data_IF_572974333556
#
_entry.id   IF_572974333556
#
_cell.length_a   1.000
_cell.length_b   1.000
_cell.length_c   1.000
_cell.angle_alpha   90.00
_cell.angle_beta   90.00
_cell.angle_gamma   90.00
#
_symmetry.space_group_name_H-M   'P 1'
#
loop_
_entity.id
_entity.type
_entity.pdbx_description
1 polymer ?
#
# COMPACT_ATOMS: atom_id res chain seq x y z
N UNK A 1 37.17 18.01 -17.14
CA UNK A 1 36.95 18.57 -15.65
C UNK A 1 35.04 18.26 -15.62
N UNK A 2 34.44 17.78 -14.67
CA UNK A 2 32.82 17.03 -15.02
C UNK A 2 32.89 18.45 -13.64
N UNK A 3 31.36 19.12 -13.72
CA UNK A 3 30.88 19.93 -12.66
C UNK A 3 30.69 19.46 -11.19
N UNK A 4 30.65 17.94 -11.45
CA UNK A 4 30.48 17.35 -9.74
C UNK A 4 32.34 17.54 -9.24
N UNK A 5 33.06 18.04 -10.02
CA UNK A 5 34.24 18.06 -9.39
C UNK A 5 34.72 19.27 -8.50
N UNK A 6 34.09 20.32 -8.68
CA UNK A 6 33.65 21.56 -8.44
C UNK A 6 32.74 21.46 -7.07
N UNK A 7 32.36 20.64 -6.49
CA UNK A 7 31.14 20.90 -5.72
C UNK A 7 32.03 20.47 -4.27
N UNK A 8 32.04 21.20 -3.43
CA UNK A 8 32.64 21.54 -1.99
C UNK A 8 32.39 19.67 -1.49
N UNK A 9 33.54 19.62 -0.87
CA UNK A 9 33.91 18.22 -0.39
C UNK A 9 32.66 17.31 0.62
N UNK A 10 32.32 18.00 1.33
CA UNK A 10 30.80 17.89 1.87
C UNK A 10 29.90 17.51 1.56
N UNK A 11 29.80 18.57 0.59
CA UNK A 11 28.17 17.96 -0.39
C UNK A 11 28.33 16.44 -1.25
N UNK A 12 29.80 16.46 -2.08
CA UNK A 12 30.48 15.09 -2.43
C UNK A 12 29.81 13.88 -1.31
N UNK A 13 30.57 13.94 -0.24
CA UNK A 13 30.33 13.06 0.96
C UNK A 13 28.79 12.53 1.07
N UNK A 14 27.94 14.21 1.56
CA UNK A 14 26.69 13.65 1.95
C UNK A 14 25.77 12.93 0.31
N UNK A 15 26.04 13.34 -0.75
CA UNK A 15 25.69 12.17 -1.98
C UNK A 15 25.96 10.97 -1.81
N UNK A 16 27.65 10.51 -1.58
CA UNK A 16 27.81 9.11 -1.21
C UNK A 16 27.31 8.66 -0.13
N UNK A 17 27.31 8.89 0.82
CA UNK A 17 26.30 8.31 1.78
C UNK A 17 24.66 8.09 1.90
N UNK A 18 24.03 9.01 0.79
CA UNK A 18 22.87 8.92 0.38
C UNK A 18 22.69 7.68 -0.88
N UNK A 19 23.40 7.64 -1.51
CA UNK A 19 23.90 6.64 -3.07
C UNK A 19 24.16 5.37 -2.34
N UNK A 20 25.06 4.95 -0.89
CA UNK A 20 25.09 4.06 -0.36
C UNK A 20 23.83 3.63 0.40
N UNK A 21 23.03 4.83 1.29
CA UNK A 21 21.84 4.29 1.57
C UNK A 21 20.82 4.26 0.86
N UNK A 22 20.67 4.01 0.10
CA UNK A 22 19.78 3.87 -0.83
C UNK A 22 20.39 2.34 -1.67
N UNK A 23 21.28 2.01 -1.51
CA UNK A 23 22.14 0.62 -1.96
C UNK A 23 21.53 0.19 -1.11
N UNK A 24 21.63 0.04 0.03
CA UNK A 24 21.39 -0.56 1.41
C UNK A 24 20.23 -0.93 1.30
N UNK A 25 19.05 -0.05 1.02
CA UNK A 25 18.07 -0.33 0.81
C UNK A 25 17.30 -1.25 0.05
N UNK A 26 17.96 -1.26 -1.48
CA UNK A 26 17.71 -2.02 -2.39
C UNK A 26 18.09 -3.49 -1.42
N UNK A 27 19.50 -3.87 -1.27
CA UNK A 27 19.49 -5.16 -0.75
C UNK A 27 18.33 -5.61 0.45
N UNK A 28 18.43 -4.68 1.78
CA UNK A 28 17.17 -5.44 2.29
C UNK A 28 15.63 -5.26 1.63
N UNK A 29 15.48 -4.22 0.64
CA UNK A 29 14.10 -5.65 -0.40
C UNK A 29 14.30 -6.30 -1.56
N UNK A 30 15.77 -7.13 -1.01
CA UNK A 30 16.01 -8.06 -1.93
C UNK A 30 16.21 -7.86 -3.35
N UNK A 31 16.03 -6.34 -3.94
CA UNK A 31 16.48 -6.09 -5.47
C UNK A 31 18.08 -5.54 -5.35
N UNK A 32 18.92 -6.05 -6.83
CA UNK A 32 19.51 -5.84 -7.50
C UNK A 32 19.53 -4.79 -8.28
N UNK A 33 20.99 -3.89 -7.80
CA UNK A 33 21.34 -2.52 -8.76
C UNK A 33 21.28 -3.11 -10.24
N UNK A 34 21.72 -4.26 -10.77
CA UNK A 34 21.38 -4.82 -11.96
C UNK A 34 19.91 -4.93 -12.48
N UNK A 35 19.18 -5.37 -11.46
CA UNK A 35 17.74 -5.66 -12.15
C UNK A 35 17.37 -4.41 -12.18
N UNK A 36 17.48 -2.90 -11.24
CA UNK A 36 16.89 -1.85 -11.46
C UNK A 36 17.43 -1.16 -12.77
N UNK A 37 18.27 -1.67 -12.75
CA UNK A 37 18.99 -1.23 -14.31
C UNK A 37 18.21 -1.68 -15.45
N UNK A 38 17.89 -2.83 -15.69
CA UNK A 38 17.51 -3.24 -16.87
C UNK A 38 15.63 -3.00 -16.88
N UNK A 39 15.25 -2.56 -15.58
CA UNK A 39 13.61 -1.98 -15.59
C UNK A 39 14.24 -0.56 -15.85
N UNK A 40 15.12 0.59 -16.06
CA UNK A 40 15.08 1.09 -16.94
C UNK A 40 15.46 1.50 -17.84
N UNK A 41 15.16 0.63 -18.78
CA UNK A 41 15.39 -0.06 -20.18
C UNK A 41 14.08 -0.06 -20.52
N UNK A 42 12.91 -0.25 -19.79
CA UNK A 42 11.97 -0.70 -20.50
C UNK A 42 10.99 0.48 -20.66
N UNK A 43 9.49 0.18 -21.12
CA UNK A 43 8.67 1.53 -21.31
C UNK A 43 8.27 1.73 -19.82
N UNK A 44 8.26 1.62 -18.82
CA UNK A 44 7.46 1.40 -17.36
C UNK A 44 8.75 2.07 -16.49
N UNK A 45 9.72 2.35 -17.06
CA UNK A 45 10.70 2.81 -16.30
C UNK A 45 10.81 4.31 -15.33
N UNK A 46 10.30 5.17 -15.78
CA UNK A 46 9.32 6.09 -15.00
C UNK A 46 8.50 5.81 -13.97
N UNK A 47 7.64 4.82 -14.08
CA UNK A 47 6.92 4.61 -13.14
C UNK A 47 7.64 3.48 -11.90
N UNK A 48 8.32 2.45 -12.83
CA UNK A 48 9.18 2.36 -11.38
C UNK A 48 10.15 3.14 -10.63
N UNK A 49 10.55 3.80 -11.24
CA UNK A 49 11.48 4.99 -10.65
C UNK A 49 10.71 5.92 -9.95
N UNK A 50 10.03 5.96 -10.20
CA UNK A 50 8.89 7.07 -8.95
C UNK A 50 8.52 6.14 -7.50
N UNK A 51 7.97 4.56 -8.24
CA UNK A 51 7.64 3.64 -7.01
C UNK A 51 9.24 3.22 -6.00
N UNK A 52 10.13 3.11 -7.03
CA UNK A 52 11.48 2.71 -5.22
C UNK A 52 11.81 4.03 -5.24
N UNK A 53 11.50 5.28 -5.63
CA UNK A 53 12.17 6.75 -4.71
C UNK A 53 11.40 6.68 -3.79
N UNK A 54 10.18 6.90 -3.90
CA UNK A 54 8.98 6.83 -3.12
C UNK A 54 9.01 6.07 -1.76
N UNK A 55 9.01 4.56 -2.12
CA UNK A 55 9.36 3.41 -0.80
C UNK A 55 10.55 3.68 -0.11
N UNK A 56 12.32 4.34 -0.97
CA UNK A 56 12.80 4.76 -0.25
C UNK A 56 12.71 6.20 0.62
N UNK A 57 11.85 6.94 0.23
CA UNK A 57 11.76 8.10 1.18
C UNK A 57 10.65 7.36 2.37
N UNK A 58 9.88 6.43 2.28
CA UNK A 58 9.53 6.40 3.40
C UNK A 58 10.27 4.92 4.09
N UNK A 59 11.28 4.33 3.35
CA UNK A 59 12.09 3.78 4.44
C UNK A 59 13.33 4.69 5.29
N UNK A 60 13.24 6.11 5.20
CA UNK A 60 14.16 7.06 5.56
C UNK A 60 13.40 7.70 6.62
N UNK A 61 12.49 7.62 6.25
CA UNK A 61 11.06 8.25 7.38
C UNK A 61 11.09 7.05 8.72
N UNK A 62 11.31 5.77 8.51
CA UNK A 62 11.08 5.02 9.40
C UNK A 62 12.28 4.17 10.52
N UNK A 63 13.54 4.81 9.44
CA UNK A 63 15.15 4.24 9.78
C UNK A 63 15.40 5.09 10.94
N UNK A 64 15.94 3.77 11.75
CA UNK A 64 16.39 4.48 13.15
C UNK A 64 17.94 4.37 13.02
N UNK A 65 18.45 5.46 13.81
CA UNK A 65 19.69 5.70 13.85
C UNK A 65 20.53 4.95 14.99
N UNK A 66 21.62 5.20 14.95
CA UNK A 66 22.26 4.63 16.47
C UNK A 66 21.72 4.16 17.41
N UNK A 67 20.45 4.99 18.21
CA UNK A 67 19.94 5.28 19.36
C UNK A 67 18.52 4.57 19.31
N UNK A 68 18.38 3.92 18.23
CA UNK A 68 16.76 3.69 17.84
C UNK A 68 16.20 4.35 17.48
N UNK A 69 16.53 5.80 17.73
CA UNK A 69 15.62 7.22 17.35
C UNK A 69 15.90 7.15 15.93
N UNK A 70 14.74 7.22 15.28
CA UNK A 70 14.00 7.64 14.00
C UNK A 70 15.31 8.80 13.55
N UNK A 71 15.23 9.16 12.27
CA UNK A 71 15.86 10.22 11.68
C UNK A 71 14.95 11.26 11.48
N UNK A 72 15.74 12.41 12.19
CA UNK A 72 15.33 13.89 11.97
C UNK A 72 14.52 14.25 10.62
N UNK A 73 13.29 15.17 10.52
CA UNK A 73 13.02 15.45 9.49
C UNK A 73 14.35 15.85 8.36
N UNK A 74 14.93 17.19 8.94
CA UNK A 74 15.90 17.54 8.06
C UNK A 74 17.05 16.16 7.25
N UNK A 75 17.07 15.51 7.84
CA UNK A 75 17.95 14.57 7.58
C UNK A 75 17.67 13.96 6.82
N UNK A 76 15.97 13.21 7.03
CA UNK A 76 15.29 12.50 5.87
C UNK A 76 15.20 13.10 4.75
N UNK A 77 14.80 14.36 4.39
CA UNK A 77 14.98 15.19 3.21
C UNK A 77 16.10 15.48 3.17
N UNK A 78 17.31 15.62 3.68
CA UNK A 78 18.41 15.49 2.61
C UNK A 78 19.40 13.92 2.30
N UNK A 79 19.06 13.26 2.98
CA UNK A 79 19.68 12.13 2.38
C UNK A 79 18.19 11.29 1.02
N UNK A 80 16.98 11.83 0.98
CA UNK A 80 16.14 12.20 -0.21
C UNK A 80 16.34 12.77 -1.19
N UNK A 81 16.60 13.84 -0.92
CA UNK A 81 17.11 14.69 -2.32
C UNK A 81 18.34 14.29 -2.63
N UNK A 82 19.24 14.44 -1.66
CA UNK A 82 20.84 13.50 -2.34
C UNK A 82 20.41 12.51 -3.23
N UNK A 83 19.60 11.09 -2.84
CA UNK A 83 19.73 9.90 -3.52
C UNK A 83 18.87 10.27 -4.72
N UNK A 84 17.83 11.09 -5.05
CA UNK A 84 17.12 11.78 -5.78
C UNK A 84 18.15 11.87 -6.80
N UNK A 85 19.29 13.32 -6.62
CA UNK A 85 19.96 13.80 -7.79
C UNK A 85 20.67 13.03 -8.40
N UNK A 86 21.21 12.05 -7.27
CA UNK A 86 22.57 10.70 -7.31
C UNK A 86 21.79 10.16 -8.67
N UNK A 87 20.42 9.39 -8.35
CA UNK A 87 19.53 7.93 -9.26
C UNK A 87 19.56 8.83 -10.56
N UNK A 88 18.79 10.39 -10.98
CA UNK A 88 18.47 10.87 -12.07
C UNK A 88 19.72 11.32 -12.41
N UNK A 89 21.23 11.09 -12.45
CA UNK A 89 22.19 11.31 -13.11
C UNK A 89 23.00 10.27 -13.50
N UNK A 90 22.28 8.79 -12.35
CA UNK A 90 22.60 7.52 -13.04
C UNK A 90 21.88 7.41 -14.45
N UNK A 91 20.43 7.53 -14.84
CA UNK A 91 19.38 7.80 -15.60
C UNK A 91 19.20 8.94 -16.37
N UNK A 92 19.83 9.62 -16.84
CA UNK A 92 19.14 11.50 -17.12
C UNK A 92 18.20 11.27 -18.38
N UNK A 93 17.42 10.29 -19.02
CA UNK A 93 16.75 9.88 -19.96
C UNK A 93 15.46 9.76 -19.43
N UNK A 94 15.50 9.83 -17.83
CA UNK A 94 14.19 9.43 -17.37
C UNK A 94 14.22 11.01 -16.82
N UNK A 95 15.24 11.54 -16.76
CA UNK A 95 15.01 13.17 -16.03
C UNK A 95 14.09 14.07 -16.35
N UNK A 96 13.52 14.11 -17.05
CA UNK A 96 12.73 15.07 -18.00
C UNK A 96 11.47 14.51 -17.60
N UNK A 97 11.18 13.62 -17.32
CA UNK A 97 9.51 12.89 -17.40
C UNK A 97 9.09 12.99 -16.33
N UNK A 98 10.10 12.81 -15.03
CA UNK A 98 9.90 12.07 -13.56
C UNK A 98 10.24 13.00 -12.69
N UNK A 99 10.89 13.93 -12.53
CA UNK A 99 11.83 15.31 -11.82
C UNK A 99 10.65 16.00 -10.81
N UNK A 100 9.43 16.38 -11.97
CA UNK A 100 8.42 17.30 -11.44
C UNK A 100 8.02 15.97 -10.28
N UNK A 101 7.71 14.83 -10.77
CA UNK A 101 6.81 13.34 -10.03
C UNK A 101 7.40 13.60 -8.54
N UNK A 102 8.61 13.37 -8.66
CA UNK A 102 9.73 13.31 -7.63
C UNK A 102 9.76 13.98 -6.63
N UNK A 103 9.37 15.52 -7.23
CA UNK A 103 9.41 16.52 -6.87
C UNK A 103 8.09 16.76 -5.19
N UNK A 104 6.63 15.99 -6.04
CA UNK A 104 5.55 16.08 -5.08
C UNK A 104 6.21 14.93 -4.52
N UNK A 105 6.01 13.88 -4.65
CA UNK A 105 6.52 13.02 -3.78
C UNK A 105 7.71 13.49 -2.45
N UNK A 106 8.65 14.35 -2.64
CA UNK A 106 9.25 14.64 -1.41
C UNK A 106 8.56 15.83 -0.49
N UNK A 107 7.46 16.39 -0.87
CA UNK A 107 7.11 17.37 -0.68
C UNK A 107 6.02 16.70 0.11
N UNK A 108 5.74 15.13 -0.03
CA UNK A 108 4.82 14.42 0.62
C UNK A 108 5.19 13.58 1.84
N UNK A 109 6.49 13.15 1.68
CA UNK A 109 7.42 12.95 2.42
C UNK A 109 7.87 13.97 3.55
N UNK A 110 7.79 15.54 3.10
CA UNK A 110 8.13 16.60 4.24
C UNK A 110 6.83 16.68 4.90
N UNK A 111 5.86 16.70 4.56
CA UNK A 111 4.42 16.68 5.32
C UNK A 111 4.08 15.48 6.30
N UNK A 112 4.44 14.48 6.01
CA UNK A 112 4.47 13.10 6.69
C UNK A 112 5.50 13.16 7.79
N UNK A 113 6.62 13.35 7.49
CA UNK A 113 7.69 13.89 8.48
C UNK A 113 7.50 14.95 9.38
N UNK A 114 6.51 16.09 8.82
CA UNK A 114 6.20 16.63 9.91
C UNK A 114 4.72 16.38 11.18
N UNK A 115 4.27 15.98 10.50
CA UNK A 115 3.28 15.41 11.11
C UNK A 115 3.54 14.31 12.30
N UNK A 116 4.89 13.88 11.46
CA UNK A 116 5.46 12.28 12.77
C UNK A 116 5.95 13.18 14.33
N UNK A 117 6.44 14.25 13.53
CA UNK A 117 7.16 15.06 14.66
C UNK A 117 6.53 15.83 15.45
N UNK A 118 5.26 16.36 15.39
CA UNK A 118 4.44 17.20 16.13
C UNK A 118 3.43 16.35 16.62
N UNK A 119 3.52 15.08 16.29
CA UNK A 119 2.59 13.75 17.16
C UNK A 119 1.38 13.91 16.84
N UNK A 120 0.81 14.93 15.81
CA UNK A 120 -0.60 15.02 15.37
C UNK A 120 -0.99 13.90 14.44
N UNK A 121 0.47 12.63 14.53
CA UNK A 121 0.02 11.54 13.96
C UNK A 121 -1.49 11.07 15.27
N UNK A 122 -2.45 11.21 14.54
CA UNK A 122 -3.10 11.09 15.30
C UNK A 122 -3.02 9.36 15.96
N UNK A 123 -2.73 9.08 16.82
CA UNK A 123 -2.31 7.08 17.33
C UNK A 123 -3.84 6.37 16.76
N UNK A 124 -3.60 6.05 15.58
CA UNK A 124 -4.11 5.03 14.97
C UNK A 124 -4.14 3.79 15.36
N UNK A 125 -5.34 3.24 15.67
CA UNK A 125 -4.89 1.97 16.04
C UNK A 125 -3.94 1.05 14.88
N UNK A 126 -3.06 0.37 15.75
CA UNK A 126 -2.11 -0.09 15.02
C UNK A 126 -2.51 -0.60 13.45
N UNK A 127 -1.93 -0.99 12.76
CA UNK A 127 -2.35 -1.32 11.15
C UNK A 127 -3.01 -2.60 11.71
N UNK A 128 -3.88 -3.81 11.23
CA UNK A 128 -4.35 -4.53 11.56
C UNK A 128 -3.38 -5.56 10.94
N UNK A 129 -2.58 -7.06 11.49
CA UNK A 129 -1.54 -7.84 11.18
C UNK A 129 -2.30 -9.37 10.63
N UNK A 130 -1.77 -9.28 9.49
CA UNK A 130 -2.32 -11.01 9.45
C UNK A 130 -2.29 -12.12 10.37
N UNK A 131 -1.26 -11.72 11.37
CA UNK A 131 -1.81 -12.38 12.47
C UNK A 131 -2.78 -12.46 13.29
N UNK A 132 -2.80 -11.05 13.39
CA UNK A 132 -4.30 -10.42 14.29
C UNK A 132 -5.23 -10.68 13.63
N UNK A 133 -5.73 -10.78 11.92
CA UNK A 133 -6.69 -10.96 11.77
C UNK A 133 -6.89 -12.32 11.75
N UNK A 134 -6.24 -13.52 11.55
CA UNK A 134 -6.18 -14.81 11.38
C UNK A 134 -6.82 -15.24 13.23
N UNK A 135 -6.34 -14.16 14.11
CA UNK A 135 -7.07 -14.55 15.66
C UNK A 135 -8.15 -14.45 15.44
N UNK A 136 -8.71 -13.45 15.28
CA UNK A 136 -10.10 -12.81 14.79
C UNK A 136 -10.67 -13.52 14.29
N UNK A 137 -10.40 -14.11 13.04
CA UNK A 137 -11.42 -15.04 11.76
C UNK A 137 -11.44 -16.79 12.44
N UNK A 138 -10.44 -16.77 13.16
CA UNK A 138 -10.43 -18.69 13.93
C UNK A 138 -11.40 -18.42 14.99
N UNK A 139 -11.09 -17.10 15.96
CA UNK A 139 -12.53 -16.79 16.80
C UNK A 139 -13.39 -16.50 16.27
N UNK A 140 -13.93 -15.91 15.21
CA UNK A 140 -15.60 -15.94 14.79
C UNK A 140 -15.60 -17.34 13.81
N UNK A 141 -15.14 -17.78 13.37
CA UNK A 141 -15.54 -19.36 13.00
C UNK A 141 -15.77 -20.48 14.40
N UNK A 142 -14.72 -20.65 14.84
CA UNK A 142 -15.04 -21.06 16.41
C UNK A 142 -15.98 -20.88 17.07
N UNK A 143 -16.54 -19.48 17.14
CA UNK A 143 -18.06 -19.48 17.71
C UNK A 143 -19.45 -19.87 16.84
N UNK A 144 -18.86 -19.20 15.59
CA UNK A 144 -20.24 -19.28 14.74
C UNK A 144 -21.41 -20.21 14.63
N UNK A 145 -22.87 -19.97 14.67
CA UNK A 145 -23.62 -20.63 14.69
C UNK A 145 -24.98 -19.75 13.84
N UNK A 146 -25.14 -18.73 13.42
CA UNK A 146 -25.83 -18.17 12.61
C UNK A 146 -25.22 -17.55 11.71
N UNK A 147 -26.20 -17.14 10.45
CA UNK A 147 -25.70 -16.83 8.90
C UNK A 147 -24.75 -15.05 9.27
N UNK A 148 -25.36 -14.67 10.32
CA UNK A 148 -25.01 -13.67 10.58
C UNK A 148 -23.12 -13.40 11.21
N UNK A 149 -22.81 -14.64 11.79
CA UNK A 149 -21.22 -14.97 12.28
C UNK A 149 -20.63 -15.29 10.98
N UNK A 150 -20.85 -15.69 9.94
CA UNK A 150 -20.25 -16.19 8.55
C UNK A 150 -20.39 -14.61 7.49
N UNK A 151 -21.26 -13.71 7.78
CA UNK A 151 -21.43 -12.39 7.28
C UNK A 151 -20.30 -11.76 7.64
N UNK A 152 -20.06 -11.91 9.19
CA UNK A 152 -19.28 -11.41 10.25
C UNK A 152 -17.97 -11.78 9.42
N UNK A 153 -17.44 -13.08 8.98
CA UNK A 153 -16.07 -13.49 9.02
C UNK A 153 -15.69 -13.05 7.93
N UNK A 154 -17.09 -12.77 6.66
CA UNK A 154 -16.32 -12.11 5.09
C UNK A 154 -16.33 -11.03 5.45
N UNK A 155 -17.10 -10.42 6.07
CA UNK A 155 -17.17 -8.88 6.02
C UNK A 155 -15.58 -8.36 6.89
N UNK A 156 -14.71 -8.74 7.68
CA UNK A 156 -13.77 -8.97 8.57
C UNK A 156 -12.76 -9.25 7.12
N UNK A 157 -12.68 -10.06 6.58
CA UNK A 157 -12.14 -10.68 5.62
C UNK A 157 -11.65 -9.73 4.61
N UNK A 158 -13.20 -9.24 4.41
CA UNK A 158 -13.24 -8.35 2.90
C UNK A 158 -12.37 -6.79 3.59
N UNK A 159 -12.73 -6.35 4.47
CA UNK A 159 -12.42 -5.45 4.98
C UNK A 159 -10.44 -5.62 5.22
N UNK A 160 -9.65 -6.53 5.42
CA UNK A 160 -8.34 -7.00 5.35
C UNK A 160 -7.90 -6.28 3.78
N UNK A 161 -8.43 -6.81 2.73
CA UNK A 161 -8.24 -6.90 1.38
C UNK A 161 -8.77 -5.41 0.97
N UNK A 162 -9.74 -4.93 1.22
CA UNK A 162 -9.82 -3.39 1.34
C UNK A 162 -8.81 -2.13 2.15
N UNK A 163 -8.13 -2.45 3.01
CA UNK A 163 -7.70 -1.66 3.59
C UNK A 163 -8.53 -0.96 5.15
N UNK A 164 -9.51 -1.69 5.27
CA UNK A 164 -10.53 -0.76 6.26
C UNK A 164 -11.70 0.17 5.55
N UNK A 165 -11.57 0.11 4.38
CA UNK A 165 -12.63 0.66 3.70
C UNK A 165 -14.27 0.16 3.77
N UNK A 166 -14.69 0.52 4.96
CA UNK A 166 -16.02 -0.09 4.88
C UNK A 166 -17.09 0.21 4.24
N UNK A 167 -17.23 1.86 3.75
CA UNK A 167 -17.97 2.17 3.00
C UNK A 167 -18.15 1.26 1.56
N UNK A 168 -17.48 1.02 1.07
CA UNK A 168 -17.04 0.44 -0.19
C UNK A 168 -18.08 -1.00 -0.24
N UNK A 169 -17.75 -1.59 1.35
CA UNK A 169 -18.90 -2.83 1.26
C UNK A 169 -20.74 -2.82 1.33
N UNK A 170 -20.65 -1.45 1.63
CA UNK A 170 -22.63 -1.75 2.20
C UNK A 170 -23.02 -1.72 0.52
N UNK A 171 -22.83 -1.49 -0.46
CA UNK A 171 -23.33 -1.61 -1.66
C UNK A 171 -22.85 -2.85 -2.67
N UNK A 172 -22.03 -4.09 -1.96
CA UNK A 172 -21.82 -4.67 -2.74
C UNK A 172 -22.76 -5.99 -2.58
N UNK A 173 -22.93 -6.12 -4.33
CA UNK A 173 -23.93 -6.79 -4.53
C UNK A 173 -23.08 -8.98 -5.05
N UNK A 174 -24.60 -9.85 -5.29
CA UNK A 174 -23.58 -11.03 -5.73
C UNK A 174 -23.18 -11.08 -6.68
N UNK A 175 -23.54 -10.13 -7.61
CA UNK A 175 -23.70 -9.51 -9.22
C UNK A 175 -22.24 -8.96 -9.59
N UNK A 176 -21.60 -8.31 -8.40
CA UNK A 176 -20.16 -7.63 -8.31
C UNK A 176 -18.71 -8.88 -8.17
N UNK A 177 -19.71 -9.85 -8.01
CA UNK A 177 -18.30 -10.80 -8.34
C UNK A 177 -18.63 -11.53 -9.51
N UNK A 178 -17.27 -11.77 -9.98
CA UNK A 178 -17.17 -12.60 -11.30
C UNK A 178 -15.48 -13.00 -11.00
N UNK A 179 -15.59 -14.01 -12.23
CA UNK A 179 -14.49 -15.00 -12.21
C UNK A 179 -13.71 -14.51 -14.06
N UNK A 180 -12.27 -14.29 -13.79
CA UNK A 180 -11.87 -13.75 -14.99
C UNK A 180 -11.12 -15.03 -15.33
N UNK A 181 -9.79 -14.61 -16.19
CA UNK A 181 -8.96 -15.36 -17.03
C UNK A 181 -7.78 -16.13 -15.77
N UNK A 182 -7.77 -17.30 -16.06
CA UNK A 182 -6.53 -17.83 -14.63
C UNK A 182 -7.19 -18.24 -13.20
N UNK A 183 -8.51 -17.88 -13.15
CA UNK A 183 -9.31 -18.72 -12.11
C UNK A 183 -8.81 -17.58 -11.10
N UNK A 184 -9.01 -15.99 -11.55
CA UNK A 184 -8.97 -14.74 -10.73
C UNK A 184 -10.18 -14.51 -10.38
N UNK A 185 -10.72 -14.45 -8.91
CA UNK A 185 -11.78 -14.02 -8.61
C UNK A 185 -11.63 -12.26 -8.53
N UNK A 186 -12.70 -12.03 -8.92
CA UNK A 186 -12.81 -10.07 -8.92
C UNK A 186 -14.25 -9.57 -8.05
N UNK A 187 -13.95 -8.98 -7.31
CA UNK A 187 -15.00 -8.02 -6.59
C UNK A 187 -14.57 -6.63 -7.12
N UNK A 188 -16.00 -6.44 -8.14
CA UNK A 188 -15.86 -4.98 -8.16
C UNK A 188 -17.50 -3.95 -7.66
N UNK A 189 -16.77 -3.18 -7.44
CA UNK A 189 -17.35 -1.62 -6.54
C UNK A 189 -17.23 -0.66 -6.62
N UNK A 190 -18.36 0.11 -6.60
CA UNK A 190 -18.25 1.93 -6.36
C UNK A 190 -17.41 2.26 -5.39
N UNK A 191 -16.82 2.87 -6.28
CA UNK A 191 -15.67 3.75 -4.87
C UNK A 191 -16.71 5.10 -4.27
N UNK A 192 -17.36 4.84 -2.93
CA UNK A 192 -18.40 6.07 -2.53
C UNK A 192 -17.50 7.32 -2.87
N UNK A 193 -16.65 7.62 -2.49
CA UNK A 193 -15.81 8.41 -2.43
C UNK A 193 -16.04 9.80 -3.78
N UNK A 194 -15.48 8.67 -4.72
CA UNK A 194 -15.32 9.20 -6.14
C UNK A 194 -16.51 8.95 -7.34
N UNK A 195 -17.59 8.18 -6.84
CA UNK A 195 -18.03 7.31 -7.69
C UNK A 195 -17.64 6.87 -8.91
N UNK A 196 -16.43 6.18 -8.81
CA UNK A 196 -15.99 5.52 -10.54
C UNK A 196 -15.78 3.82 -9.72
N UNK A 197 -15.86 2.63 -10.54
CA UNK A 197 -15.60 1.34 -10.77
C UNK A 197 -14.32 1.09 -10.05
N UNK A 198 -14.08 0.01 -9.19
CA UNK A 198 -13.01 -0.77 -8.89
C UNK A 198 -12.89 -1.79 -8.45
N UNK A 199 -12.06 -2.58 -9.17
CA UNK A 199 -11.82 -4.09 -8.80
C UNK A 199 -10.95 -4.09 -8.01
N UNK A 200 -11.03 -5.50 -7.10
CA UNK A 200 -10.50 -6.20 -6.08
C UNK A 200 -9.92 -7.46 -6.23
N UNK A 201 -9.17 -7.79 -6.76
CA UNK A 201 -8.69 -9.49 -7.48
C UNK A 201 -8.20 -9.84 -6.29
N UNK A 202 -9.00 -11.22 -5.68
CA UNK A 202 -9.20 -12.14 -4.27
C UNK A 202 -8.41 -13.35 -5.37
N UNK A 203 -7.49 -13.86 -4.33
CA UNK A 203 -7.11 -15.53 -4.61
C UNK A 203 -7.37 -16.45 -3.53
N UNK A 204 -7.01 -17.44 -3.75
CA UNK A 204 -6.87 -18.59 -2.75
C UNK A 204 -5.98 -18.03 -1.72
N UNK A 205 -6.08 -18.15 -0.45
CA UNK A 205 -5.16 -18.25 0.76
C UNK A 205 -4.52 -19.95 0.95
N UNK A 206 -3.34 -20.17 1.12
CA UNK A 206 -3.23 -21.74 1.70
C UNK A 206 -3.91 -21.46 3.61
N UNK A 207 -3.73 -20.88 4.08
CA UNK A 207 -4.30 -20.58 5.53
C UNK A 207 -6.23 -20.71 5.53
N UNK A 208 -7.14 -21.50 5.18
CA UNK A 208 -8.71 -21.79 5.05
C UNK A 208 -8.73 -20.51 6.29
N UNK A 209 -8.31 -19.99 7.04
CA UNK A 209 -8.85 -19.09 8.36
C UNK A 209 -8.75 -17.64 7.60
N UNK A 210 -7.61 -17.28 6.91
CA UNK A 210 -7.84 -15.63 6.40
C UNK A 210 -8.07 -15.99 4.47
N UNK A 211 -8.59 -17.07 3.91
CA UNK A 211 -8.82 -17.27 2.64
C UNK A 211 -10.41 -16.56 2.46
N UNK A 212 -10.11 -15.22 1.61
CA UNK A 212 -11.45 -14.76 0.96
C UNK A 212 -12.48 -15.60 0.77
N UNK A 213 -11.85 -16.70 -0.86
CA UNK A 213 -12.93 -16.92 -1.11
C UNK A 213 -13.57 -17.70 -0.17
N UNK A 214 -12.81 -18.81 0.58
CA UNK A 214 -14.19 -18.92 1.91
C UNK A 214 -14.49 -18.41 2.51
N UNK A 215 -14.23 -17.49 2.79
CA UNK A 215 -15.25 -16.97 3.77
C UNK A 215 -16.28 -16.00 3.45
N UNK A 216 -16.24 -15.30 1.80
CA UNK A 216 -17.41 -15.59 0.99
C UNK A 216 -18.20 -16.86 0.90
N UNK A 217 -17.91 -17.59 0.52
CA UNK A 217 -18.62 -19.23 0.24
C UNK A 217 -19.03 -19.29 1.66
N UNK A 218 -18.46 -19.47 2.65
CA UNK A 218 -18.91 -19.62 4.03
C UNK A 218 -20.32 -18.72 4.39
N UNK A 219 -20.70 -17.49 3.92
CA UNK A 219 -21.25 -16.69 4.07
C UNK A 219 -22.30 -16.58 2.88
N UNK A 220 -22.43 -16.41 1.84
CA UNK A 220 -23.43 -17.30 1.19
C UNK A 220 -24.01 -18.81 1.05
N UNK A 221 -23.25 -19.40 1.21
CA UNK A 221 -24.00 -20.94 2.00
C UNK A 221 -25.20 -20.73 2.48
N UNK A 222 -24.74 -19.65 3.84
CA UNK A 222 -25.39 -20.04 4.95
C UNK A 222 -26.44 -19.02 4.96
N UNK A 223 -26.51 -17.74 3.93
CA UNK A 223 -28.11 -17.21 3.81
C UNK A 223 -28.71 -17.56 3.89
N UNK A 224 -29.94 -17.19 4.98
CA UNK A 224 -31.51 -17.52 5.30
C UNK A 224 -32.06 -17.54 4.40
N UNK A 225 -32.17 -16.55 3.25
CA UNK A 225 -32.78 -16.48 2.72
C UNK A 225 -32.21 -15.54 1.29
N UNK A 226 -32.84 -15.75 -0.29
CA UNK A 226 -32.83 -15.22 -1.19
C UNK A 226 -32.35 -13.88 -1.18
N UNK A 227 -31.73 -13.01 -1.19
CA UNK A 227 -31.05 -11.63 -1.51
C UNK A 227 -29.66 -11.48 -2.42
N UNK A 228 -30.07 -10.22 -2.97
CA UNK A 228 -29.12 -9.82 -3.96
C UNK A 228 -27.90 -9.25 -3.39
N UNK A 229 -27.79 -9.38 -2.11
CA UNK A 229 -26.78 -8.21 -1.63
C UNK A 229 -25.52 -9.42 -0.97
N UNK A 230 -24.12 -9.36 -0.85
CA UNK A 230 -23.49 -10.44 -0.33
C UNK A 230 -23.35 -10.08 0.77
N UNK A 231 -23.55 -9.31 1.73
CA UNK A 231 -23.24 -8.84 3.08
C UNK A 231 -24.68 -8.13 3.87
N UNK A 232 -25.88 -8.94 3.54
CA UNK A 232 -27.42 -8.71 4.42
C UNK A 232 -27.17 -7.81 5.07
N UNK A 233 -26.49 -8.20 6.37
CA UNK A 233 -26.87 -7.85 7.92
C UNK A 233 -26.12 -6.19 7.15
N UNK A 234 -25.42 -5.67 5.76
CA UNK A 234 -25.29 -4.43 5.89
C UNK A 234 -26.39 -3.28 5.67
N UNK A 235 -26.90 -2.50 6.36
CA UNK A 235 -27.92 -1.53 5.81
C UNK A 235 -27.28 -0.64 4.23
N UNK A 236 -28.25 -0.92 3.39
CA UNK A 236 -28.27 -0.21 2.16
C UNK A 236 -28.18 1.62 2.55
N UNK A 237 -27.51 2.41 2.27
CA UNK A 237 -27.79 3.75 2.33
C UNK A 237 -28.78 3.95 1.85
N UNK A 238 -29.80 4.91 3.03
CA UNK A 238 -30.70 5.35 2.48
C UNK A 238 -30.23 6.75 1.23
N UNK A 239 -31.09 6.28 -0.30
CA UNK A 239 -31.08 7.31 -1.54
C UNK A 239 -32.35 7.92 -0.72
N UNK A 240 -31.87 9.10 -0.04
CA UNK A 240 -32.90 10.11 -0.03
C UNK A 240 -33.57 10.25 -2.01
N UNK A 241 -34.50 10.11 -2.52
CA UNK A 241 -35.13 10.53 -3.61
C UNK A 241 -35.32 11.86 -3.87
N UNK A 242 -34.50 13.08 -4.51
CA UNK A 242 -34.86 14.13 -4.40
C UNK A 242 -35.33 14.35 -6.23
#
# INVERSE_FOLDING_TARGET
>A
MSLNDLAPANTKRARECAARSFLKFLEEESVSWEYLGVCMQRESASLVLEAVVDKFGMYLAFKEGRKGQLLARHSVMQYYRQAKTWLLEQFPQHRAGIDKILLKKGQVLERYCMKRESGAFVNKAPACTKTALKQMMVYLYSTAYTSADYQDAALLCLLWFLFGRASDLTMLRKANLSIGAGDIFFVRFIWVKTAEEQGLSLFPDDDFSTCPLLAIALALVTQSSPTASLLSQLSEPQTSQY
#
